data_IF_875190274154
#
_entry.id   IF_875190274154
#
_cell.length_a   1.000
_cell.length_b   1.000
_cell.length_c   1.000
_cell.angle_alpha   90.00
_cell.angle_beta   90.00
_cell.angle_gamma   90.00
#
_symmetry.space_group_name_H-M   'P 1'
#
loop_
_entity.id
_entity.type
_entity.pdbx_description
1 polymer ?
#
# COMPACT_ATOMS: atom_id res chain seq x y z
N UNK A 1 12.68 9.43 46.37
CA UNK A 1 12.44 10.68 45.62
C UNK A 1 12.65 9.63 44.04
N UNK A 2 11.54 9.89 43.45
CA UNK A 2 11.12 9.72 41.91
C UNK A 2 12.53 9.56 40.67
N UNK A 3 12.47 8.95 39.85
CA UNK A 3 12.62 9.02 38.32
C UNK A 3 12.24 7.72 37.48
N UNK A 4 11.25 7.36 36.94
CA UNK A 4 10.63 6.75 36.33
C UNK A 4 11.52 6.03 34.96
N UNK A 5 11.17 4.87 34.36
CA UNK A 5 11.19 3.92 33.57
C UNK A 5 10.55 4.28 31.80
N UNK A 6 12.02 4.49 30.98
CA UNK A 6 10.92 5.24 29.60
C UNK A 6 11.76 4.40 28.73
N UNK A 7 11.51 3.58 27.90
CA UNK A 7 11.60 2.97 26.26
C UNK A 7 13.04 2.86 25.65
N UNK A 8 13.50 1.50 25.65
CA UNK A 8 14.40 2.22 24.68
C UNK A 8 13.84 1.42 23.06
N UNK A 9 13.50 2.39 22.47
CA UNK A 9 13.84 2.90 21.13
C UNK A 9 13.77 1.38 19.89
N UNK A 10 12.40 0.82 19.65
CA UNK A 10 12.39 -0.16 18.96
C UNK A 10 13.45 -0.31 17.72
N UNK A 11 14.63 -1.13 17.58
CA UNK A 11 15.57 -1.33 16.54
C UNK A 11 15.17 -2.28 15.84
N UNK A 12 13.96 -2.26 15.31
CA UNK A 12 13.23 -3.18 14.23
C UNK A 12 14.44 -3.69 13.49
N UNK A 13 15.30 -4.73 13.77
CA UNK A 13 15.79 -5.55 12.79
C UNK A 13 15.07 -5.93 11.47
N UNK A 14 15.73 -5.62 10.41
CA UNK A 14 15.55 -5.89 9.36
C UNK A 14 15.26 -6.85 8.88
N UNK A 15 14.33 -7.64 9.48
CA UNK A 15 13.46 -8.93 8.89
C UNK A 15 13.12 -8.69 7.29
N UNK A 16 13.97 -9.23 6.59
CA UNK A 16 13.33 -9.53 4.71
C UNK A 16 11.68 -10.22 5.04
N UNK A 17 10.88 -9.07 4.48
CA UNK A 17 9.46 -9.58 4.66
C UNK A 17 9.19 -9.38 2.90
N UNK A 18 8.85 -10.58 2.37
CA UNK A 18 8.98 -10.58 0.99
C UNK A 18 7.59 -10.40 0.76
N UNK A 19 6.32 -10.48 1.71
CA UNK A 19 5.13 -9.82 1.46
C UNK A 19 4.81 -8.85 1.07
N UNK A 20 5.60 -7.58 1.14
CA UNK A 20 5.73 -6.12 1.00
C UNK A 20 5.28 -5.49 2.83
N UNK A 21 4.88 -6.21 3.36
CA UNK A 21 4.34 -5.40 4.55
C UNK A 21 4.98 -4.23 5.61
N UNK A 22 6.62 -4.71 5.50
CA UNK A 22 7.27 -4.00 6.03
C UNK A 22 7.50 -2.74 5.30
N UNK A 23 7.35 -2.49 3.79
CA UNK A 23 7.84 -1.51 2.92
C UNK A 23 6.80 -0.59 3.02
N UNK A 24 5.12 -1.34 3.64
CA UNK A 24 3.92 -0.61 3.83
C UNK A 24 3.78 -0.01 4.82
N UNK A 25 4.58 -0.36 6.15
CA UNK A 25 5.11 0.20 7.55
C UNK A 25 5.86 1.73 7.48
N UNK A 26 7.30 1.32 6.71
CA UNK A 26 7.91 2.49 6.51
C UNK A 26 7.40 3.60 5.61
N UNK A 27 6.00 3.11 4.33
CA UNK A 27 6.06 4.32 4.19
C UNK A 27 4.82 4.62 4.72
N UNK A 28 4.09 4.45 5.50
CA UNK A 28 3.22 4.97 6.30
C UNK A 28 3.70 5.96 7.37
N UNK A 29 4.80 5.43 8.49
CA UNK A 29 6.05 6.10 8.92
C UNK A 29 6.56 7.66 8.02
N UNK A 30 6.47 7.72 6.84
CA UNK A 30 7.54 8.47 5.94
C UNK A 30 6.33 9.94 5.81
N UNK A 31 5.40 8.98 5.72
CA UNK A 31 4.06 9.83 4.84
C UNK A 31 2.85 10.22 6.20
N UNK A 32 3.23 10.15 7.60
CA UNK A 32 2.90 9.91 8.51
C UNK A 32 1.40 9.81 8.67
N UNK A 33 1.14 8.57 8.49
CA UNK A 33 -0.67 7.57 8.39
C UNK A 33 -0.25 6.51 9.10
N UNK A 34 -1.55 6.13 9.41
CA UNK A 34 -1.70 5.21 9.73
C UNK A 34 -1.97 4.13 9.63
N UNK A 35 -1.68 3.02 9.35
CA UNK A 35 -1.37 1.79 8.53
C UNK A 35 -2.66 1.14 8.85
N UNK A 36 -3.33 1.02 7.56
CA UNK A 36 -4.90 -0.04 7.55
C UNK A 36 -4.22 -1.21 8.22
N UNK A 37 -4.58 -1.83 9.14
CA UNK A 37 -4.64 -3.34 9.87
C UNK A 37 -5.27 -4.27 8.48
N UNK A 38 -6.38 -3.91 7.74
CA UNK A 38 -7.15 -4.73 6.37
C UNK A 38 -6.20 -4.90 5.63
N UNK A 39 -5.48 -3.31 4.91
CA UNK A 39 -4.29 -4.11 3.52
C UNK A 39 -3.08 -4.22 4.68
N UNK A 40 -2.88 -4.82 5.31
CA UNK A 40 -2.05 -5.89 6.09
C UNK A 40 -2.11 -7.24 5.99
N UNK A 41 -3.41 -7.43 6.41
CA UNK A 41 -3.71 -8.84 5.93
C UNK A 41 -4.42 -8.93 4.65
N UNK A 42 -4.86 -8.42 4.18
CA UNK A 42 -5.26 -8.93 2.72
C UNK A 42 -4.07 -8.72 1.32
N UNK A 43 -3.04 -8.12 1.94
CA UNK A 43 -1.53 -7.76 0.81
C UNK A 43 -1.56 -9.43 0.12
N UNK A 44 -1.48 -9.90 0.74
CA UNK A 44 -1.55 -11.67 -0.21
C UNK A 44 -2.55 -11.82 -0.86
N UNK A 45 -3.49 -10.83 -0.94
CA UNK A 45 -4.74 -11.91 -1.57
C UNK A 45 -5.51 -11.31 -3.01
N UNK A 46 -6.05 -11.82 -4.28
CA UNK A 46 -6.01 -11.33 -5.58
C UNK A 46 -7.22 -10.08 -5.29
N UNK A 47 -7.71 -9.76 -4.40
CA UNK A 47 -8.59 -8.76 -4.54
C UNK A 47 -8.79 -8.28 -2.93
N UNK A 48 -8.18 -6.79 -3.20
CA UNK A 48 -8.52 -5.32 -2.18
C UNK A 48 -9.26 -4.80 -2.01
N UNK A 49 -10.02 -4.47 -1.13
CA UNK A 49 -11.32 -3.64 -1.00
C UNK A 49 -10.77 -2.60 -0.06
N UNK A 50 -10.87 -1.54 -0.45
CA UNK A 50 -10.37 -0.44 1.20
C UNK A 50 -11.18 1.10 0.41
N UNK A 51 -12.46 0.38 -0.02
CA UNK A 51 -13.54 1.71 0.03
C UNK A 51 -13.77 2.13 1.22
N UNK A 52 -14.10 3.41 1.19
CA UNK A 52 -14.78 4.02 2.41
C UNK A 52 -13.72 4.17 3.76
N UNK A 53 -12.12 3.95 3.73
CA UNK A 53 -11.80 4.01 4.66
C UNK A 53 -10.92 5.63 4.89
N UNK A 54 -11.01 6.58 3.98
CA UNK A 54 -10.94 7.81 4.67
C UNK A 54 -9.04 8.06 4.42
N UNK A 55 -8.34 6.94 3.41
CA UNK A 55 -7.12 7.22 3.08
C UNK A 55 -6.30 8.56 3.49
N UNK A 56 -7.01 9.62 2.16
CA UNK A 56 -6.60 10.80 2.12
C UNK A 56 -5.38 10.69 1.00
N UNK A 57 -4.41 11.58 0.85
CA UNK A 57 -3.69 11.81 -0.51
C UNK A 57 -2.53 10.75 0.12
N UNK A 58 -2.17 10.93 1.36
CA UNK A 58 -0.74 10.52 2.13
C UNK A 58 -1.10 9.24 2.09
N UNK A 59 -2.56 8.70 1.78
CA UNK A 59 -2.29 7.11 2.50
C UNK A 59 -2.52 6.46 1.16
N UNK A 60 -3.08 7.46 -0.07
CA UNK A 60 -2.49 6.65 -1.22
C UNK A 60 -1.23 6.40 -1.60
N UNK A 61 -0.56 7.60 -0.96
CA UNK A 61 0.81 7.38 -1.36
C UNK A 61 1.82 6.19 -0.68
N UNK A 62 0.80 6.29 0.50
CA UNK A 62 1.57 4.86 1.05
C UNK A 62 1.15 3.43 0.85
N UNK A 63 0.29 3.39 0.59
CA UNK A 63 -0.50 2.06 -0.19
C UNK A 63 0.06 1.58 -1.98
N UNK A 64 0.59 2.65 -2.51
CA UNK A 64 1.37 2.61 -3.47
C UNK A 64 2.79 1.86 -3.61
N UNK A 65 3.31 2.21 -2.88
CA UNK A 65 4.63 1.94 -2.08
C UNK A 65 4.70 0.00 -2.38
N UNK A 66 3.99 -0.31 -2.08
CA UNK A 66 4.12 -2.24 -1.65
C UNK A 66 3.56 -2.49 -2.66
N UNK A 67 2.64 -1.67 -3.00
CA UNK A 67 1.73 -2.51 -4.44
C UNK A 67 2.55 -2.32 -6.04
N UNK A 68 3.40 -1.46 -6.05
CA UNK A 68 4.34 -1.26 -6.96
C UNK A 68 5.03 -2.76 -7.21
N UNK A 69 5.45 -3.86 -6.62
CA UNK A 69 5.84 -4.55 -6.43
C UNK A 69 5.78 -5.97 -5.89
N UNK A 70 3.94 -5.77 -5.89
CA UNK A 70 3.15 -6.50 -5.61
C UNK A 70 2.61 -7.36 -6.49
N UNK A 71 2.69 -8.91 -6.83
CA UNK A 71 2.29 -9.82 -7.60
C UNK A 71 1.48 -10.37 -7.13
N UNK A 72 0.24 -10.37 -6.02
CA UNK A 72 -0.71 -11.35 -5.64
C UNK A 72 -2.02 -10.27 -5.85
N UNK A 73 -2.15 -9.24 -5.98
CA UNK A 73 -3.04 -8.25 -6.00
C UNK A 73 -3.45 -8.10 -7.50
N UNK A 74 -4.90 -8.62 -7.85
CA UNK A 74 -5.19 -8.58 -9.20
C UNK A 74 -6.35 -7.50 -9.53
N UNK A 75 -6.90 -7.55 -8.17
CA UNK A 75 -8.39 -6.28 -7.98
C UNK A 75 -8.17 -5.52 -6.56
N UNK A 76 -7.86 -4.01 -7.61
CA UNK A 76 -7.74 -3.02 -6.44
C UNK A 76 -8.76 -1.73 -6.16
N UNK A 77 -9.65 -1.97 -5.24
CA UNK A 77 -11.01 -0.81 -5.25
C UNK A 77 -10.68 0.30 -3.96
N UNK A 78 -9.96 1.56 -4.23
CA UNK A 78 -9.96 2.67 -3.27
C UNK A 78 -11.20 3.98 -3.63
N UNK A 79 -12.38 3.24 -4.21
CA UNK A 79 -13.37 4.07 -4.28
C UNK A 79 -13.54 5.33 -3.11
N UNK A 80 -14.09 6.36 -2.90
CA UNK A 80 -14.54 6.72 -1.96
C UNK A 80 -13.37 6.90 -0.42
N UNK A 81 -11.80 7.44 -1.06
CA UNK A 81 -10.87 7.71 0.02
C UNK A 81 -11.13 8.65 -0.05
N UNK A 82 -10.85 9.89 -0.35
CA UNK A 82 -10.52 11.56 -0.49
C UNK A 82 -8.90 10.89 -0.80
N UNK A 83 -9.05 10.34 -2.17
CA UNK A 83 -7.38 10.17 -2.16
C UNK A 83 -6.80 11.63 -2.95
N UNK A 84 -7.62 12.40 -3.05
CA UNK A 84 -7.42 14.02 -3.67
C UNK A 84 -7.08 14.07 -4.96
N UNK A 85 -5.99 14.82 -5.82
CA UNK A 85 -5.14 14.88 -6.86
C UNK A 85 -4.19 13.81 -6.88
N UNK A 86 -3.35 14.31 -5.73
CA UNK A 86 -1.88 13.74 -5.47
C UNK A 86 -1.81 12.40 -5.13
N UNK A 87 -2.83 11.70 -4.25
CA UNK A 87 -3.28 10.15 -4.16
C UNK A 87 -3.03 9.44 -5.47
N UNK A 88 -4.36 10.32 -6.01
CA UNK A 88 -5.07 9.53 -7.52
C UNK A 88 -3.95 9.64 -8.39
N UNK A 89 -2.87 10.51 -8.36
CA UNK A 89 -2.00 10.52 -9.45
C UNK A 89 -0.16 9.32 -8.63
N UNK A 90 -0.72 9.05 -7.46
CA UNK A 90 0.48 8.72 -6.56
C UNK A 90 -0.21 6.74 -7.13
N UNK A 91 -1.36 6.66 -7.15
CA UNK A 91 -2.19 5.64 -7.93
C UNK A 91 -1.99 5.01 -9.45
N UNK A 92 -1.97 5.86 -10.21
CA UNK A 92 -2.13 6.03 -11.31
C UNK A 92 -0.47 5.54 -11.73
N UNK A 93 0.55 6.57 -11.02
CA UNK A 93 1.61 5.74 -11.32
C UNK A 93 2.32 4.47 -10.85
N UNK A 94 1.64 3.55 -9.72
CA UNK A 94 1.76 2.72 -9.30
C UNK A 94 1.09 1.75 -10.11
N UNK A 95 0.07 2.11 -10.56
CA UNK A 95 -0.66 1.27 -11.70
C UNK A 95 0.49 0.76 -13.18
N UNK A 96 0.81 1.87 -13.16
CA UNK A 96 1.46 2.14 -14.84
C UNK A 96 2.67 0.92 -14.55
N UNK A 97 3.36 1.08 -13.64
CA UNK A 97 4.53 0.14 -12.83
C UNK A 97 4.35 -1.43 -13.02
N UNK A 98 3.05 -1.41 -12.39
CA UNK A 98 2.36 -2.37 -11.74
C UNK A 98 1.73 -3.63 -13.16
N UNK A 99 2.08 -4.41 -13.53
CA UNK A 99 1.19 -4.99 -14.21
C UNK A 99 0.35 -6.05 -13.93
N UNK A 100 0.36 -6.23 -13.04
CA UNK A 100 -0.66 -7.08 -12.54
C UNK A 100 -1.99 -6.94 -11.76
N UNK A 101 -2.01 -5.73 -11.12
CA UNK A 101 -3.49 -5.17 -10.89
C UNK A 101 -3.94 -4.62 -12.19
N UNK A 102 -4.69 -5.12 -12.50
CA UNK A 102 -5.93 -5.19 -13.37
C UNK A 102 -6.10 -3.85 -14.43
N UNK A 103 -4.55 -3.50 -15.15
CA UNK A 103 -4.77 -2.26 -15.82
C UNK A 103 -4.02 -2.86 -17.15
N UNK A 104 -3.89 -4.63 -17.50
CA UNK A 104 -4.40 -4.97 -18.30
C UNK A 104 -5.89 -5.01 -19.27
N UNK A 105 -6.11 -3.84 -19.32
CA UNK A 105 -7.36 -3.85 -20.42
C UNK A 105 -7.26 -4.56 -21.28
N UNK A 106 -8.13 -5.89 -21.48
CA UNK A 106 -7.87 -6.89 -22.30
C UNK A 106 -7.24 -6.22 -23.92
N UNK A 107 -5.75 -6.12 -24.12
CA UNK A 107 -5.31 -6.54 -25.45
C UNK A 107 -5.32 -7.78 -25.69
N UNK A 108 -6.42 -8.07 -26.51
CA UNK A 108 -6.24 -9.60 -26.99
C UNK A 108 -4.84 -9.69 -27.83
N UNK A 109 -3.85 -9.91 -27.73
CA UNK A 109 -2.39 -10.21 -28.31
C UNK A 109 -2.66 -11.29 -29.42
N UNK A 110 -3.77 -10.76 -30.17
CA UNK A 110 -4.07 -11.87 -31.69
C UNK A 110 -2.42 -12.13 -32.19
N UNK A 111 -1.77 -12.67 -31.60
CA UNK A 111 -0.64 -13.86 -32.54
C UNK A 111 -1.29 -14.17 -33.80
N UNK A 112 -0.11 -13.39 -34.84
CA UNK A 112 -0.87 -13.82 -36.42
C UNK A 112 -1.79 -14.22 -37.06
#
# INVERSE_FOLDING_TARGET
MFHVPHRLTTETRTAYDPSGRTMYLEACKVYGVVPASYFLLHIQDPELNMMHHGLGPQGAKALAVPLVTNTFIVKLSLQDNWLEGEGGAAIAEMLKENCYITGKSSIPVRHS
#
